data_IF_514618016180
#
_entry.id   IF_514618016180
#
_cell.length_a   1.000
_cell.length_b   1.000
_cell.length_c   1.000
_cell.angle_alpha   90.00
_cell.angle_beta   90.00
_cell.angle_gamma   90.00
#
_symmetry.space_group_name_H-M   'P 1'
#
loop_
_entity.id
_entity.type
_entity.pdbx_description
1 polymer ?
#
# COMPACT_ATOMS: atom_id res chain seq x y z
N UNK A 1 -6.18 -11.70 23.34
CA UNK A 1 -7.64 -11.87 22.95
C UNK A 1 -7.75 -11.87 21.53
N UNK A 2 -8.25 -13.13 21.13
CA UNK A 2 -8.04 -13.30 19.55
C UNK A 2 -8.73 -11.90 18.52
N UNK A 3 -9.67 -11.61 19.39
CA UNK A 3 -10.57 -10.39 18.65
C UNK A 3 -9.82 -9.04 18.58
N UNK A 4 -8.74 -8.94 19.04
CA UNK A 4 -7.87 -7.75 19.19
C UNK A 4 -7.30 -7.42 17.54
N UNK A 5 -6.83 -8.84 16.88
CA UNK A 5 -6.79 -8.70 15.53
C UNK A 5 -7.95 -8.76 14.44
N UNK A 6 -9.27 -8.65 14.74
CA UNK A 6 -10.29 -8.64 14.19
C UNK A 6 -10.80 -6.70 14.16
N UNK A 7 -10.40 -6.31 12.73
CA UNK A 7 -10.90 -4.55 12.14
C UNK A 7 -12.30 -5.09 11.88
N UNK A 8 -12.72 -3.65 12.05
CA UNK A 8 -14.01 -3.01 11.64
C UNK A 8 -13.75 -2.76 9.88
N UNK A 9 -14.86 -3.32 9.14
CA UNK A 9 -14.56 -2.79 7.66
C UNK A 9 -14.12 -1.42 7.55
N UNK A 10 -14.69 -0.22 8.14
CA UNK A 10 -14.65 0.97 8.76
C UNK A 10 -12.97 1.23 9.28
N UNK A 11 -12.25 0.56 9.75
CA UNK A 11 -10.96 0.65 9.96
C UNK A 11 -10.09 -0.16 9.22
N UNK A 12 -10.45 -0.77 8.68
CA UNK A 12 -9.78 -1.25 7.10
C UNK A 12 -9.87 -0.38 5.85
N UNK A 13 -10.89 0.34 5.77
CA UNK A 13 -10.97 1.22 4.80
C UNK A 13 -10.45 2.57 4.76
N UNK A 14 -10.08 2.73 6.29
CA UNK A 14 -9.37 4.10 7.02
C UNK A 14 -8.07 3.63 6.70
N UNK A 15 -7.00 2.42 6.98
CA UNK A 15 -6.05 1.93 6.80
C UNK A 15 -5.89 2.10 5.17
N UNK A 16 -6.85 1.87 4.46
CA UNK A 16 -6.46 1.35 3.33
C UNK A 16 -6.22 3.34 2.63
N UNK A 17 -7.26 4.37 2.89
CA UNK A 17 -7.14 5.26 2.34
C UNK A 17 -5.91 5.99 3.28
N UNK A 18 -5.62 5.97 4.80
CA UNK A 18 -3.75 6.14 4.56
C UNK A 18 -2.41 5.66 4.13
N UNK A 19 -3.13 4.38 3.76
CA UNK A 19 -1.71 4.55 2.47
C UNK A 19 -1.73 5.06 1.51
N UNK A 20 -3.31 4.79 0.89
CA UNK A 20 -3.59 5.46 -0.62
C UNK A 20 -2.43 6.87 -0.63
N UNK A 21 -3.46 7.68 0.45
CA UNK A 21 -2.08 8.88 0.54
C UNK A 21 -0.59 9.12 1.05
N UNK A 22 -0.12 8.27 1.60
CA UNK A 22 0.92 8.14 1.85
C UNK A 22 1.75 7.84 0.75
N UNK A 23 0.95 6.64 -0.54
CA UNK A 23 2.20 6.56 -1.45
C UNK A 23 1.80 7.46 -2.61
N UNK A 24 0.39 8.17 -2.89
CA UNK A 24 0.45 9.05 -3.46
C UNK A 24 1.60 10.56 -3.34
N UNK A 25 1.52 10.75 -2.47
CA UNK A 25 2.87 11.78 -1.76
C UNK A 25 3.86 11.28 -2.51
N UNK A 26 4.39 9.97 -2.01
CA UNK A 26 5.60 9.63 -2.54
C UNK A 26 5.98 9.24 -3.66
N UNK A 27 4.64 8.71 -4.63
CA UNK A 27 4.92 8.58 -5.58
C UNK A 27 5.21 10.55 -6.74
N UNK A 28 3.92 11.14 -6.15
CA UNK A 28 4.61 12.55 -6.52
C UNK A 28 5.55 13.11 -6.36
N UNK A 29 6.63 13.06 -5.50
CA UNK A 29 7.86 13.13 -5.29
C UNK A 29 9.03 12.57 -5.98
N UNK A 30 8.52 11.15 -6.10
CA UNK A 30 9.67 10.46 -7.06
C UNK A 30 9.13 10.63 -8.53
N UNK A 31 7.96 11.67 -8.78
CA UNK A 31 7.61 11.99 -10.13
C UNK A 31 7.18 10.90 -11.08
N UNK A 32 6.75 10.45 -10.74
CA UNK A 32 5.76 8.80 -11.00
C UNK A 32 4.63 8.91 -11.63
N UNK A 33 3.96 8.80 -12.47
CA UNK A 33 2.84 9.16 -13.08
C UNK A 33 2.10 7.65 -12.82
N UNK A 34 0.80 7.78 -12.55
CA UNK A 34 -0.20 6.23 -12.58
C UNK A 34 -1.12 7.09 -11.60
N UNK A 35 -1.80 5.53 -11.20
CA UNK A 35 -3.13 5.90 -10.48
C UNK A 35 -3.07 4.99 -9.05
N UNK A 36 -3.63 4.90 -7.95
CA UNK A 36 -3.85 3.85 -6.98
C UNK A 36 -4.61 3.91 -6.52
N UNK A 37 -5.31 2.20 -6.79
CA UNK A 37 -6.84 1.65 -6.49
C UNK A 37 -6.70 0.95 -5.00
N UNK A 38 -7.24 1.56 -4.38
CA UNK A 38 -7.71 1.05 -2.86
C UNK A 38 -8.67 0.07 -2.61
N UNK A 39 -8.26 -1.23 -1.90
CA UNK A 39 -9.74 -1.56 -1.52
C UNK A 39 -9.34 -2.69 -0.25
N UNK A 40 -10.44 -3.65 0.29
CA UNK A 40 -10.14 -4.56 1.14
C UNK A 40 -10.36 -6.21 0.53
N UNK A 41 -9.56 -6.64 0.62
CA UNK A 41 -9.23 -8.16 0.14
C UNK A 41 -8.96 -9.24 1.39
N UNK A 42 -9.66 -10.14 1.67
CA UNK A 42 -9.48 -11.16 3.10
C UNK A 42 -9.52 -10.65 3.99
N UNK A 43 -9.90 -9.70 4.72
CA UNK A 43 -9.63 -8.94 5.46
C UNK A 43 -8.44 -7.52 5.70
N UNK A 44 -8.04 -8.32 4.72
CA UNK A 44 -6.52 -7.09 4.43
C UNK A 44 -6.47 -5.79 3.59
N UNK A 45 -6.19 -4.42 4.41
CA UNK A 45 -6.12 -3.24 3.21
C UNK A 45 -5.65 -3.83 1.88
N UNK A 46 -5.45 -3.23 0.73
CA UNK A 46 -4.71 -3.67 -0.57
C UNK A 46 -4.55 -1.99 -1.13
N UNK A 47 -3.36 -1.66 -1.38
CA UNK A 47 -3.26 -0.76 -2.21
C UNK A 47 -3.04 -0.92 -3.30
N UNK A 48 -3.35 -0.81 -5.06
CA UNK A 48 -2.37 -0.78 -6.22
C UNK A 48 -1.85 -0.17 -6.41
N UNK A 49 -1.52 -0.05 -7.21
CA UNK A 49 -0.65 1.00 -8.24
C UNK A 49 -0.21 0.47 -9.27
N UNK A 50 -0.64 1.73 -10.30
CA UNK A 50 -1.08 1.34 -11.48
C UNK A 50 -0.39 2.04 -12.22
N UNK A 51 1.32 2.05 -12.50
CA UNK A 51 1.87 3.07 -13.42
C UNK A 51 1.60 3.21 -14.68
N UNK A 52 1.46 4.42 -15.38
CA UNK A 52 1.29 4.32 -16.76
C UNK A 52 2.68 4.03 -17.99
N UNK A 53 4.02 4.14 -17.36
CA UNK A 53 4.87 3.83 -17.97
C UNK A 53 5.08 2.18 -17.64
N UNK A 54 6.01 1.44 -18.66
CA UNK A 54 6.55 0.14 -17.92
C UNK A 54 8.09 0.56 -17.72
N UNK A 55 8.48 1.56 -17.35
CA UNK A 55 9.68 1.78 -17.36
C UNK A 55 9.26 2.23 -15.52
N UNK A 56 8.67 2.84 -14.99
CA UNK A 56 8.03 2.99 -13.76
C UNK A 56 7.77 1.98 -13.39
N UNK A 57 6.44 1.20 -14.33
CA UNK A 57 6.82 -0.18 -13.31
C UNK A 57 7.67 -0.97 -12.97
N UNK A 58 9.08 -0.82 -13.62
CA UNK A 58 9.92 -1.53 -13.29
C UNK A 58 10.63 -1.08 -12.41
N UNK A 59 10.73 -0.05 -12.28
CA UNK A 59 11.51 0.48 -10.97
C UNK A 59 10.67 0.66 -9.75
N UNK A 60 9.09 0.24 -9.75
CA UNK A 60 9.15 0.59 -8.43
C UNK A 60 8.69 -1.31 -7.98
N UNK A 61 8.91 -2.25 -9.06
CA UNK A 61 9.18 -3.35 -8.34
C UNK A 61 10.39 -3.84 -8.61
N UNK A 62 11.23 -3.32 -8.88
CA UNK A 62 12.82 -3.84 -8.23
C UNK A 62 13.07 -5.03 -8.80
N UNK A 63 14.23 -5.37 -8.44
CA UNK A 63 15.16 -6.64 -8.30
C UNK A 63 14.10 -7.94 -7.96
N UNK A 64 13.23 -8.53 -8.58
CA UNK A 64 12.59 -9.71 -7.78
C UNK A 64 11.97 -9.19 -6.42
N UNK A 65 11.09 -7.70 -6.62
CA UNK A 65 10.34 -7.06 -6.16
C UNK A 65 10.63 -6.53 -4.69
N UNK A 66 12.08 -6.08 -5.01
CA UNK A 66 12.48 -5.85 -3.62
C UNK A 66 11.87 -4.43 -3.05
N UNK A 67 11.58 -3.48 -4.21
CA UNK A 67 11.26 -2.46 -3.94
C UNK A 67 9.76 -2.24 -3.66
N UNK A 68 8.86 -2.98 -4.24
CA UNK A 68 7.39 -3.47 -4.05
C UNK A 68 7.53 -3.86 -2.63
N UNK A 69 8.39 -4.69 -1.83
CA UNK A 69 8.44 -5.25 -0.59
C UNK A 69 8.66 -4.03 0.12
N UNK A 70 10.18 -3.01 -0.22
CA UNK A 70 10.30 -2.22 0.36
C UNK A 70 9.20 -0.81 0.91
N UNK A 71 8.49 -0.45 -0.38
CA UNK A 71 7.23 0.35 -0.27
C UNK A 71 6.04 -0.23 0.93
N UNK A 72 5.99 -1.71 0.59
CA UNK A 72 5.16 -2.43 1.87
C UNK A 72 5.28 -2.22 2.96
N UNK A 73 6.62 -2.09 3.22
CA UNK A 73 7.23 -2.22 4.75
C UNK A 73 6.86 -0.53 5.08
N UNK A 74 7.35 0.51 4.37
CA UNK A 74 7.28 1.75 4.48
C UNK A 74 5.92 2.24 4.85
N UNK A 75 5.12 1.86 4.26
CA UNK A 75 3.25 2.04 3.95
C UNK A 75 2.84 1.76 5.31
N UNK A 76 3.22 0.38 5.47
CA UNK A 76 2.67 -0.44 6.81
C UNK A 76 3.23 0.48 8.61
N UNK A 77 3.98 1.07 7.90
CA UNK A 77 5.05 2.02 9.40
C UNK A 77 4.42 2.88 9.15
N UNK A 78 3.89 3.85 8.40
CA UNK A 78 2.96 4.89 7.93
C UNK A 78 1.79 5.04 8.56
N UNK A 79 1.00 4.07 8.51
CA UNK A 79 0.21 3.45 8.72
C UNK A 79 -0.20 3.74 10.30
N UNK A 80 0.74 2.54 10.64
CA UNK A 80 0.76 2.69 12.12
C UNK A 80 1.03 3.24 12.88
N UNK A 81 2.04 4.37 12.46
CA UNK A 81 1.97 5.85 13.22
C UNK A 81 0.76 6.69 13.58
N UNK A 82 -0.19 6.69 12.39
CA UNK A 82 -1.22 7.25 12.03
C UNK A 82 -2.12 7.05 13.24
N UNK A 83 -2.73 5.52 12.94
CA UNK A 83 -3.36 4.60 13.75
C UNK A 83 -3.02 4.33 15.08
N UNK A 84 -1.59 4.04 15.51
CA UNK A 84 -1.23 3.13 16.68
C UNK A 84 -1.36 1.92 16.99
N UNK A 85 -1.91 1.42 15.66
CA UNK A 85 -2.09 -0.13 15.40
C UNK A 85 -1.36 -0.61 14.57
N UNK A 86 -0.76 -2.24 13.95
CA UNK A 86 -0.28 -2.59 13.32
C UNK A 86 -1.01 -2.97 12.37
N UNK A 87 -0.74 -2.62 10.57
CA UNK A 87 -1.59 -3.14 9.73
C UNK A 87 -1.05 -4.05 8.46
N UNK A 88 -1.33 -5.06 8.44
CA UNK A 88 -1.18 -6.18 7.30
C UNK A 88 -1.59 -5.93 5.67
N UNK A 89 -1.50 -4.22 5.96
CA UNK A 89 -1.70 -4.13 4.76
C UNK A 89 -1.07 -4.44 3.33
N UNK A 90 -1.63 -4.14 2.28
CA UNK A 90 -0.86 -4.98 0.81
C UNK A 90 -0.86 -3.88 0.16
N UNK A 91 0.54 -3.54 -0.36
CA UNK A 91 0.97 -2.79 -1.64
C UNK A 91 1.14 -3.69 -2.64
N UNK A 92 0.54 -3.52 -4.24
CA UNK A 92 0.88 -4.01 -5.04
C UNK A 92 1.42 -3.72 -6.24
N UNK A 93 2.25 -3.55 -7.20
CA UNK A 93 2.30 -2.92 -8.12
C UNK A 93 1.94 -3.11 -9.63
N UNK A 94 0.78 -3.30 -10.43
CA UNK A 94 0.07 -3.40 -11.58
C UNK A 94 -0.09 -5.08 -11.17
N UNK A 95 -0.21 -5.53 -10.68
CA UNK A 95 -0.78 -6.97 -10.31
C UNK A 95 0.83 -7.89 -10.36
N UNK A 96 1.89 -7.24 -9.44
CA UNK A 96 3.12 -8.36 -9.58
C UNK A 96 2.74 -9.50 -8.67
N UNK A 97 2.08 -9.31 -7.64
CA UNK A 97 1.57 -10.10 -6.42
C UNK A 97 0.22 -10.82 -6.60
#
# INVERSE_FOLDING_TARGET
>A
MAQDDVKSIDQLNEEADIAADYLEGLLDIADYEGDIEMGVRNDRPTVQIVADDDTDIKHLIGRNGEVVDALQQLTRLAVQQKTGERSHLIVDVDGFL
#
